data_IF_693377205244
#
_entry.id   IF_693377205244
#
_cell.length_a   1.000
_cell.length_b   1.000
_cell.length_c   1.000
_cell.angle_alpha   90.00
_cell.angle_beta   90.00
_cell.angle_gamma   90.00
#
_symmetry.space_group_name_H-M   'P 1'
#
loop_
_entity.id
_entity.type
_entity.pdbx_description
1 polymer ?
#
# COMPACT_ATOMS: atom_id res chain seq x y z
N UNK A 1 -69.09 4.61 -32.49
CA UNK A 1 -68.96 4.39 -31.08
C UNK A 1 -68.67 6.26 -30.80
N UNK A 2 -68.92 7.15 -30.88
CA UNK A 2 -70.24 7.86 -30.26
C UNK A 2 -70.14 7.96 -29.12
N UNK A 3 -69.92 9.13 -27.78
CA UNK A 3 -69.96 10.36 -27.99
C UNK A 3 -69.19 10.67 -26.73
N UNK A 4 -68.82 12.34 -26.39
CA UNK A 4 -69.65 13.66 -26.06
C UNK A 4 -69.61 13.69 -24.56
N UNK A 5 -68.71 14.63 -23.43
CA UNK A 5 -68.67 16.14 -24.21
C UNK A 5 -69.52 16.40 -22.94
N UNK A 6 -68.85 17.85 -21.95
CA UNK A 6 -69.44 18.88 -21.51
C UNK A 6 -69.99 18.91 -20.08
N UNK A 7 -69.89 19.99 -19.10
CA UNK A 7 -69.35 21.18 -19.30
C UNK A 7 -70.85 22.11 -18.51
N UNK A 8 -69.98 23.07 -17.66
CA UNK A 8 -71.41 23.99 -16.49
C UNK A 8 -70.93 23.88 -15.44
N UNK A 9 -70.84 24.74 -14.50
CA UNK A 9 -71.05 25.88 -14.56
C UNK A 9 -70.31 26.61 -13.25
N UNK A 10 -70.03 28.07 -13.58
CA UNK A 10 -68.89 28.70 -12.71
C UNK A 10 -69.95 28.68 -11.15
N UNK A 11 -68.97 29.75 -9.87
CA UNK A 11 -69.06 30.73 -9.56
C UNK A 11 -67.83 31.23 -8.36
N UNK A 12 -67.55 32.39 -8.19
CA UNK A 12 -66.79 33.12 -7.61
C UNK A 12 -67.80 33.59 -6.58
N UNK A 13 -67.57 34.57 -5.41
CA UNK A 13 -66.26 35.26 -4.89
C UNK A 13 -66.21 35.39 -3.18
N UNK A 14 -65.21 36.24 -2.72
CA UNK A 14 -65.33 36.74 -1.34
C UNK A 14 -64.07 36.71 -0.09
N UNK A 15 -63.34 36.80 -0.13
CA UNK A 15 -62.57 37.63 0.49
C UNK A 15 -62.38 37.84 2.20
N UNK A 16 -61.16 38.33 2.69
CA UNK A 16 -60.97 39.01 3.79
C UNK A 16 -60.31 37.95 4.89
N UNK A 17 -59.31 38.23 5.52
CA UNK A 17 -58.70 38.34 6.27
C UNK A 17 -56.88 38.05 7.03
N UNK A 18 -56.29 39.00 7.16
CA UNK A 18 -55.54 39.52 7.82
C UNK A 18 -54.17 38.64 8.25
N UNK A 19 -53.05 39.51 7.70
CA UNK A 19 -51.43 38.91 8.41
C UNK A 19 -51.66 39.22 9.85
N UNK A 20 -50.94 38.42 10.42
CA UNK A 20 -49.87 38.32 11.30
C UNK A 20 -48.81 37.57 11.50
N UNK A 21 -47.92 38.87 11.61
CA UNK A 21 -46.54 38.60 11.33
C UNK A 21 -45.79 38.02 12.59
N UNK A 22 -44.88 36.78 11.89
CA UNK A 22 -43.94 35.85 12.70
C UNK A 22 -42.65 36.48 12.24
N UNK A 23 -41.80 37.25 13.54
CA UNK A 23 -40.77 37.24 13.36
C UNK A 23 -39.68 36.13 13.23
N UNK A 24 -39.32 35.87 12.40
CA UNK A 24 -38.30 35.47 11.46
C UNK A 24 -36.76 35.87 12.56
N UNK A 25 -36.45 35.11 13.47
CA UNK A 25 -34.99 35.25 14.15
C UNK A 25 -33.78 34.06 13.19
N UNK A 26 -33.40 34.72 12.90
CA UNK A 26 -32.24 33.77 11.94
C UNK A 26 -31.73 32.78 13.02
N UNK A 27 -31.88 31.24 13.10
CA UNK A 27 -31.03 30.51 13.76
C UNK A 27 -29.73 30.61 13.03
N UNK A 28 -28.71 31.05 14.11
CA UNK A 28 -27.54 30.60 13.60
C UNK A 28 -27.05 29.36 13.55
N UNK A 29 -27.00 28.45 12.61
CA UNK A 29 -26.17 27.57 12.36
C UNK A 29 -24.89 27.52 12.41
N UNK A 30 -23.96 27.49 13.46
CA UNK A 30 -23.11 27.39 13.98
C UNK A 30 -22.60 25.89 13.45
N UNK A 31 -22.05 25.83 12.11
CA UNK A 31 -21.60 24.73 11.82
C UNK A 31 -20.10 24.43 11.81
N UNK A 32 -19.85 24.15 13.07
CA UNK A 32 -18.65 23.85 13.56
C UNK A 32 -18.05 22.60 12.85
N UNK A 33 -18.01 23.01 11.67
CA UNK A 33 -17.11 21.21 11.14
C UNK A 33 -15.95 20.70 11.95
N UNK A 34 -16.00 19.55 13.38
CA UNK A 34 -14.98 19.42 13.90
C UNK A 34 -14.33 18.32 12.09
N UNK A 35 -13.03 19.16 12.17
CA UNK A 35 -11.94 18.28 11.41
C UNK A 35 -11.45 17.18 12.25
N UNK A 36 -11.77 16.16 11.91
CA UNK A 36 -10.92 15.03 12.45
C UNK A 36 -9.84 14.77 12.52
N UNK A 37 -9.08 14.88 13.52
CA UNK A 37 -7.71 15.12 13.40
C UNK A 37 -6.83 14.24 12.36
N UNK A 38 -5.69 14.60 11.55
CA UNK A 38 -5.17 13.72 10.65
C UNK A 38 -4.61 12.41 11.40
N UNK A 39 -4.60 11.02 10.47
CA UNK A 39 -4.23 10.01 11.19
C UNK A 39 -2.64 9.83 10.64
N UNK A 40 -1.97 9.43 11.47
CA UNK A 40 -0.81 9.55 11.16
C UNK A 40 -0.16 8.19 10.69
N UNK A 41 0.75 8.20 9.96
CA UNK A 41 1.83 7.13 9.60
C UNK A 41 3.51 7.17 10.04
N UNK A 42 3.89 6.56 11.25
CA UNK A 42 5.19 6.38 11.93
C UNK A 42 6.26 5.54 10.82
N UNK A 43 7.09 6.96 10.40
CA UNK A 43 8.12 6.52 9.41
C UNK A 43 9.26 5.62 10.09
N UNK A 44 9.59 4.93 9.80
CA UNK A 44 11.30 4.30 10.65
C UNK A 44 12.20 3.84 9.48
N UNK A 45 13.60 4.75 10.44
CA UNK A 45 14.74 3.71 9.02
C UNK A 45 15.45 2.94 9.89
N UNK A 46 15.58 1.66 9.70
CA UNK A 46 16.06 0.69 10.13
C UNK A 46 17.30 0.56 9.82
N UNK A 47 17.90 1.15 8.62
CA UNK A 47 19.12 0.43 7.99
C UNK A 47 19.47 -0.70 7.74
N UNK A 48 20.22 -1.40 7.83
CA UNK A 48 20.48 -3.00 7.37
C UNK A 48 19.79 -4.05 8.68
N UNK A 49 19.48 -4.60 8.75
CA UNK A 49 18.49 -6.10 9.95
C UNK A 49 18.88 -7.05 9.52
N UNK A 50 18.72 -8.01 10.36
CA UNK A 50 18.26 -9.06 10.21
C UNK A 50 17.00 -9.62 9.96
N UNK A 51 16.74 -10.74 8.74
CA UNK A 51 15.63 -10.68 8.82
C UNK A 51 14.72 -11.50 9.29
N UNK A 52 15.50 -12.44 10.23
CA UNK A 52 14.41 -12.92 11.35
C UNK A 52 14.00 -11.95 12.85
N UNK A 53 14.84 -11.36 12.96
CA UNK A 53 14.65 -10.90 14.05
C UNK A 53 13.67 -9.52 13.56
N UNK A 54 14.17 -8.91 12.65
CA UNK A 54 12.82 -8.22 11.99
C UNK A 54 11.59 -8.85 11.70
N UNK A 55 11.57 -9.98 11.34
CA UNK A 55 10.02 -10.19 11.01
C UNK A 55 9.41 -10.40 12.43
N UNK A 56 10.33 -11.04 13.42
CA UNK A 56 10.02 -11.49 14.58
C UNK A 56 9.03 -9.95 15.29
N UNK A 57 10.54 -8.99 15.15
CA UNK A 57 9.66 -7.90 15.50
C UNK A 57 8.30 -6.87 15.01
N UNK A 58 8.27 -7.39 14.07
CA UNK A 58 6.69 -7.04 13.02
C UNK A 58 5.46 -7.96 13.51
N UNK A 59 5.69 -9.40 14.05
CA UNK A 59 5.15 -9.96 14.66
C UNK A 59 4.41 -9.67 16.12
N UNK A 60 5.30 -9.39 16.94
CA UNK A 60 5.32 -8.94 18.10
C UNK A 60 4.42 -7.36 17.67
N UNK A 61 4.62 -6.43 17.42
CA UNK A 61 4.00 -5.23 17.13
C UNK A 61 2.68 -5.74 16.56
N UNK A 62 2.53 -6.34 15.50
CA UNK A 62 1.65 -6.74 15.61
C UNK A 62 0.57 -7.03 16.66
N UNK A 63 1.01 -8.19 17.02
CA UNK A 63 0.28 -9.24 18.24
C UNK A 63 0.16 -8.33 19.66
N UNK A 64 0.93 -7.02 19.58
CA UNK A 64 0.60 -5.93 20.88
C UNK A 64 -0.70 -4.77 20.82
N UNK A 65 -0.63 -4.48 19.00
CA UNK A 65 -1.37 -3.39 18.59
C UNK A 65 -2.81 -3.36 19.63
N UNK A 66 -3.34 -1.98 19.83
CA UNK A 66 -4.85 -1.64 20.04
C UNK A 66 -5.47 -0.83 19.19
N UNK A 67 -6.60 -0.12 19.88
CA UNK A 67 -7.20 0.90 18.90
C UNK A 67 -6.23 2.04 18.13
N UNK A 68 -5.62 2.35 19.70
CA UNK A 68 -4.86 3.51 19.60
C UNK A 68 -3.20 3.70 18.82
N UNK A 69 -2.97 2.55 18.63
CA UNK A 69 -1.66 2.32 17.85
C UNK A 69 -1.11 2.78 16.80
N UNK A 70 -0.84 3.50 16.59
CA UNK A 70 -0.46 4.10 15.14
C UNK A 70 0.14 2.96 14.18
N UNK A 71 0.07 3.54 12.90
CA UNK A 71 0.34 2.67 11.62
C UNK A 71 1.50 3.00 11.21
N UNK A 72 2.66 2.11 10.75
CA UNK A 72 3.95 1.83 10.69
C UNK A 72 4.62 1.91 9.56
N UNK A 73 5.33 2.38 8.94
CA UNK A 73 6.02 2.01 7.73
C UNK A 73 7.82 2.02 8.00
N UNK A 74 8.07 0.59 7.65
CA UNK A 74 9.53 0.57 8.15
C UNK A 74 10.41 0.13 6.83
N UNK A 75 11.41 1.15 6.93
CA UNK A 75 12.38 1.00 5.56
C UNK A 75 13.77 0.46 5.67
N UNK A 76 14.59 -0.07 5.01
CA UNK A 76 15.53 -0.95 5.59
C UNK A 76 15.95 -1.98 4.21
N UNK A 77 17.19 -2.37 4.47
CA UNK A 77 17.67 -3.16 4.11
C UNK A 77 18.14 -4.69 4.55
N UNK A 78 18.00 -6.17 4.16
CA UNK A 78 18.69 -7.52 4.81
C UNK A 78 20.14 -7.74 3.92
N UNK A 79 20.78 -8.26 5.22
CA UNK A 79 22.00 -8.91 4.39
C UNK A 79 21.28 -10.12 3.85
N UNK A 80 22.20 -10.89 2.81
CA UNK A 80 21.72 -12.00 1.94
C UNK A 80 20.85 -12.53 2.55
N UNK A 81 19.32 -12.78 2.08
CA UNK A 81 18.61 -14.19 2.47
C UNK A 81 17.75 -14.45 1.50
N UNK A 82 17.45 -15.86 1.24
CA UNK A 82 16.42 -16.17 0.68
C UNK A 82 15.10 -16.38 1.46
N UNK A 83 14.06 -16.06 0.87
CA UNK A 83 12.88 -16.24 2.05
C UNK A 83 11.99 -16.89 1.13
N UNK A 84 11.31 -18.24 1.97
CA UNK A 84 9.73 -19.01 1.34
C UNK A 84 8.50 -18.77 2.20
N UNK A 85 8.22 -18.18 1.25
CA UNK A 85 6.80 -17.72 1.89
C UNK A 85 5.62 -18.81 2.08
N UNK A 86 4.17 -18.44 2.58
CA UNK A 86 3.15 -19.72 2.86
C UNK A 86 3.12 -20.71 1.39
N UNK A 87 3.13 -20.20 -0.13
CA UNK A 87 3.06 -20.94 -0.86
C UNK A 87 4.39 -21.36 -1.57
N UNK A 88 5.79 -20.86 -0.89
CA UNK A 88 6.96 -21.40 -0.87
C UNK A 88 6.96 -23.18 -0.88
N UNK A 89 7.71 -23.52 -2.53
CA UNK A 89 7.90 -24.76 -2.61
C UNK A 89 9.54 -24.75 -2.63
N UNK A 90 10.35 -25.51 -1.81
CA UNK A 90 11.59 -25.40 -1.57
C UNK A 90 12.26 -25.93 -2.68
N UNK A 91 12.11 -26.55 -3.48
CA UNK A 91 12.83 -27.35 -4.94
C UNK A 91 12.77 -25.93 -5.62
N UNK A 92 11.90 -24.44 -5.46
CA UNK A 92 12.54 -23.59 -6.27
C UNK A 92 13.43 -22.86 -5.95
N UNK A 93 14.25 -22.89 -4.80
CA UNK A 93 16.00 -22.69 -4.31
C UNK A 93 16.43 -23.87 -4.88
N UNK A 94 17.33 -23.46 -6.09
CA UNK A 94 17.66 -24.17 -6.77
C UNK A 94 19.22 -24.64 -6.23
N UNK A 95 19.91 -23.51 -5.60
CA UNK A 95 21.18 -23.78 -4.85
C UNK A 95 21.49 -22.16 -3.91
N UNK A 96 21.35 -22.48 -2.35
CA UNK A 96 21.35 -21.46 -1.66
C UNK A 96 22.96 -21.13 -1.24
N UNK A 97 23.76 -22.15 -1.51
CA UNK A 97 24.87 -21.40 -0.93
C UNK A 97 25.17 -21.45 0.34
N UNK A 98 25.91 -20.58 0.85
CA UNK A 98 25.61 -20.30 2.10
C UNK A 98 25.11 -18.87 2.23
N UNK A 99 24.14 -18.51 1.22
CA UNK A 99 22.89 -17.65 1.72
C UNK A 99 21.91 -18.13 2.40
N UNK A 100 21.23 -17.69 3.60
CA UNK A 100 20.43 -18.26 4.62
C UNK A 100 18.73 -18.45 3.78
N UNK A 101 18.28 -19.70 4.17
CA UNK A 101 16.67 -20.19 3.43
C UNK A 101 16.18 -19.81 4.61
N UNK A 102 14.61 -18.96 5.32
CA UNK A 102 14.19 -18.89 5.66
C UNK A 102 12.64 -19.02 5.59
N UNK A 103 12.08 -19.95 5.69
CA UNK A 103 10.74 -20.18 5.91
C UNK A 103 9.68 -19.18 6.46
N UNK A 104 8.95 -18.24 6.38
CA UNK A 104 8.31 -17.26 6.47
C UNK A 104 6.62 -17.24 6.17
N UNK A 105 6.03 -16.10 7.01
CA UNK A 105 4.39 -16.07 6.96
C UNK A 105 3.92 -15.26 5.63
N UNK A 106 4.65 -14.44 4.98
CA UNK A 106 4.17 -13.71 4.29
C UNK A 106 3.77 -14.17 2.57
N UNK A 107 2.65 -14.32 1.76
CA UNK A 107 2.33 -14.23 0.95
C UNK A 107 3.15 -14.63 0.12
N UNK A 108 2.95 -14.97 -0.90
CA UNK A 108 3.74 -15.69 -2.35
C UNK A 108 4.91 -16.61 -2.07
N UNK A 109 5.92 -17.23 -3.12
CA UNK A 109 6.81 -17.59 -2.85
C UNK A 109 8.06 -18.03 -2.71
N UNK A 110 9.12 -18.36 -3.19
CA UNK A 110 10.75 -18.26 -3.07
C UNK A 110 10.59 -16.35 -3.41
N UNK A 111 11.46 -15.67 -2.64
CA UNK A 111 12.23 -14.43 -3.18
C UNK A 111 13.93 -14.56 -2.37
N UNK A 112 14.55 -13.27 -2.62
CA UNK A 112 15.90 -13.01 -2.13
C UNK A 112 15.60 -11.59 -2.09
N UNK A 113 16.48 -11.45 -0.81
CA UNK A 113 16.73 -9.96 -0.09
C UNK A 113 18.14 -9.76 -0.13
N UNK A 114 19.25 -8.99 0.05
CA UNK A 114 20.10 -8.63 0.35
C UNK A 114 19.98 -7.30 0.10
N UNK A 115 21.32 -6.30 0.03
CA UNK A 115 22.31 -5.27 0.28
C UNK A 115 22.16 -4.44 -0.93
N UNK A 116 21.45 -2.76 -0.65
CA UNK A 116 21.16 -2.40 -2.07
C UNK A 116 19.84 -2.57 -2.68
N UNK A 117 18.95 -3.37 -1.75
CA UNK A 117 17.56 -3.13 -2.17
C UNK A 117 16.67 -2.65 -0.98
N UNK A 118 15.80 -2.09 -1.34
CA UNK A 118 15.04 -1.22 0.05
C UNK A 118 13.68 -2.17 0.07
N UNK A 119 13.76 -2.45 1.95
CA UNK A 119 13.01 -3.07 2.06
C UNK A 119 11.84 -2.30 2.58
N UNK A 120 10.34 -2.31 2.33
CA UNK A 120 9.04 -1.14 3.03
C UNK A 120 8.33 -2.13 3.48
N UNK A 121 8.27 -2.24 5.08
CA UNK A 121 7.26 -3.30 5.66
C UNK A 121 6.08 -1.93 6.08
N UNK A 122 4.73 -2.68 5.68
CA UNK A 122 3.64 -1.81 6.01
C UNK A 122 3.22 -2.21 6.98
N UNK A 123 2.77 -1.77 8.00
CA UNK A 123 2.01 -2.04 9.58
C UNK A 123 0.79 -1.66 9.91
N UNK A 124 0.14 -1.79 8.68
CA UNK A 124 -1.63 -1.15 8.85
C UNK A 124 -2.43 -2.23 9.85
N UNK A 125 -2.91 -1.00 10.44
CA UNK A 125 -4.69 -1.80 10.70
C UNK A 125 -5.46 -1.69 9.53
N UNK A 126 -6.10 -2.72 9.10
CA UNK A 126 -6.48 -2.78 7.53
C UNK A 126 -8.11 -2.28 7.88
N UNK A 127 -8.64 -2.75 8.79
CA UNK A 127 -10.06 -2.61 9.43
C UNK A 127 -10.39 -0.77 9.43
N UNK A 128 -9.23 -0.28 10.47
CA UNK A 128 -9.38 1.37 10.36
C UNK A 128 -8.99 1.77 9.24
N UNK A 129 -8.13 1.25 8.09
CA UNK A 129 -7.80 1.85 7.24
C UNK A 129 -8.95 1.94 5.95
N UNK A 130 -10.15 1.08 6.17
CA UNK A 130 -10.83 0.52 5.23
C UNK A 130 -10.74 -0.20 4.30
N UNK A 131 -9.65 -1.15 4.53
CA UNK A 131 -8.72 -1.54 3.08
C UNK A 131 -9.03 -2.75 3.33
N UNK A 132 -9.09 -3.45 1.99
CA UNK A 132 -8.91 -4.98 1.78
C UNK A 132 -7.49 -5.85 1.41
N UNK A 133 -7.17 -6.61 1.36
CA UNK A 133 -5.70 -7.20 1.31
C UNK A 133 -5.23 -6.57 -0.23
N UNK A 134 -6.18 -6.99 -1.52
CA UNK A 134 -5.67 -6.78 -2.87
C UNK A 134 -5.72 -5.51 -2.81
N UNK A 135 -6.41 -4.30 -2.09
CA UNK A 135 -6.59 -2.56 -2.07
C UNK A 135 -4.69 -2.24 -1.67
N UNK A 136 -4.05 -2.95 -0.56
CA UNK A 136 -3.33 -2.79 0.05
C UNK A 136 -1.63 -3.26 -1.08
N UNK A 137 -2.05 -4.39 -1.92
CA UNK A 137 -1.33 -4.84 -3.06
C UNK A 137 -1.07 -3.69 -3.73
N UNK A 138 -2.41 -2.98 -4.58
CA UNK A 138 -2.48 -2.66 -5.44
C UNK A 138 -1.86 -1.41 -4.95
N UNK A 139 -2.12 -0.69 -3.76
CA UNK A 139 -1.27 0.70 -3.49
C UNK A 139 -0.10 0.40 -2.97
N UNK A 140 0.73 -0.43 -3.01
CA UNK A 140 1.71 -0.53 -2.94
C UNK A 140 2.83 -0.83 -4.30
N UNK A 141 1.94 -1.12 -5.35
CA UNK A 141 2.52 -1.17 -6.70
C UNK A 141 2.13 0.39 -7.30
N UNK A 142 1.26 1.26 -6.67
CA UNK A 142 0.86 2.25 -7.51
C UNK A 142 1.92 3.04 -6.92
N UNK A 143 2.49 3.12 -5.47
CA UNK A 143 3.74 3.76 -5.36
C UNK A 143 4.61 3.47 -6.01
N UNK A 144 5.17 2.50 -6.13
CA UNK A 144 6.40 2.29 -6.98
C UNK A 144 6.35 2.83 -8.54
N UNK A 145 4.92 2.75 -8.87
CA UNK A 145 4.62 3.19 -10.24
C UNK A 145 4.64 4.54 -10.52
N UNK A 146 4.23 5.26 -9.67
CA UNK A 146 4.39 6.50 -9.76
C UNK A 146 6.10 7.22 -9.69
N UNK A 147 6.64 6.28 -8.98
CA UNK A 147 7.43 6.73 -8.03
C UNK A 147 9.25 6.75 -9.23
N UNK A 148 8.83 5.35 -9.86
CA UNK A 148 9.10 5.02 -11.50
C UNK A 148 9.16 6.00 -12.36
N UNK A 149 7.45 6.91 -12.41
CA UNK A 149 6.93 7.66 -13.57
C UNK A 149 7.76 8.98 -13.23
N UNK A 150 7.76 9.57 -12.09
CA UNK A 150 8.67 10.66 -11.88
C UNK A 150 10.16 10.72 -12.22
N UNK A 151 10.89 9.35 -12.14
CA UNK A 151 12.34 9.21 -13.03
C UNK A 151 12.10 9.07 -14.00
N UNK A 152 10.99 8.67 -14.86
CA UNK A 152 10.88 9.04 -16.41
C UNK A 152 11.16 7.43 -16.76
N UNK A 153 10.49 6.44 -16.11
CA UNK A 153 10.42 5.01 -15.81
C UNK A 153 9.53 4.60 -16.08
N UNK A 154 8.97 4.36 -17.44
CA UNK A 154 7.04 3.43 -17.71
C UNK A 154 7.32 1.99 -16.73
N UNK A 155 6.47 1.63 -15.78
CA UNK A 155 6.55 0.29 -15.39
C UNK A 155 5.06 -0.30 -15.05
N UNK A 156 4.90 -1.12 -15.16
CA UNK A 156 3.34 -2.04 -14.75
C UNK A 156 3.26 -2.84 -13.87
N UNK A 157 2.19 -3.06 -13.34
CA UNK A 157 1.62 -4.14 -12.58
C UNK A 157 0.77 -5.42 -13.36
N UNK A 158 0.87 -6.75 -12.90
CA UNK A 158 0.51 -8.16 -13.95
C UNK A 158 -0.47 -8.34 -13.16
N UNK A 159 -1.86 -8.70 -13.38
CA UNK A 159 -2.90 -8.96 -12.47
C UNK A 159 -2.91 -10.63 -12.06
N UNK A 160 -2.20 -11.77 -12.38
CA UNK A 160 -1.61 -12.98 -12.26
C UNK A 160 -0.34 -12.67 -10.98
N UNK A 161 0.68 -12.48 -11.08
CA UNK A 161 1.80 -11.95 -11.15
C UNK A 161 1.64 -10.77 -10.15
N UNK A 162 1.29 -10.38 -8.96
CA UNK A 162 2.12 -9.09 -8.29
C UNK A 162 3.50 -8.73 -7.97
N UNK A 163 3.63 -7.85 -7.98
CA UNK A 163 4.95 -6.69 -8.53
C UNK A 163 4.82 -6.18 -9.53
N UNK A 164 6.34 -5.28 -9.30
CA UNK A 164 6.02 -3.87 -10.67
C UNK A 164 7.33 -4.30 -11.66
N UNK A 165 6.99 -3.81 -12.83
CA UNK A 165 7.86 -4.62 -14.38
C UNK A 165 8.21 -3.73 -14.61
N UNK A 166 9.23 -3.39 -15.17
CA UNK A 166 10.30 -2.64 -16.22
C UNK A 166 10.13 -3.55 -17.12
N UNK A 167 10.05 -2.64 -18.45
CA UNK A 167 10.32 -3.76 -19.63
C UNK A 167 10.16 -5.82 -19.68
N UNK A 168 9.24 -5.70 -19.17
CA UNK A 168 8.89 -7.40 -18.43
C UNK A 168 9.96 -8.13 -17.24
N UNK A 169 10.69 -7.10 -16.93
CA UNK A 169 11.75 -7.65 -15.59
C UNK A 169 11.02 -7.22 -14.18
N UNK A 170 10.74 -8.28 -13.24
CA UNK A 170 10.53 -7.75 -12.10
C UNK A 170 11.57 -6.64 -11.44
N UNK A 171 10.84 -5.26 -10.95
CA UNK A 171 11.48 -4.29 -10.25
C UNK A 171 11.84 -4.47 -8.97
N UNK A 172 10.28 -4.55 -8.23
CA UNK A 172 10.12 -4.84 -7.39
C UNK A 172 9.21 -6.09 -6.60
N UNK A 173 8.99 -6.71 -5.86
CA UNK A 173 8.48 -7.44 -5.43
C UNK A 173 7.63 -7.30 -3.93
N UNK A 174 6.34 -8.07 -4.32
CA UNK A 174 5.18 -7.64 -3.17
C UNK A 174 5.11 -9.14 -2.28
N UNK A 175 5.27 -8.85 -0.85
CA UNK A 175 4.26 -10.13 -0.12
C UNK A 175 4.06 -9.44 1.30
N UNK A 176 2.63 -10.06 1.40
CA UNK A 176 1.84 -9.38 2.78
C UNK A 176 1.56 -10.22 3.44
N UNK A 177 1.47 -10.33 4.86
CA UNK A 177 0.82 -10.93 5.52
C UNK A 177 -0.40 -10.34 6.30
N UNK A 178 -1.83 -10.77 6.41
CA UNK A 178 -2.48 -10.10 7.39
C UNK A 178 -2.97 -11.41 8.46
N UNK A 179 -3.06 -10.54 9.75
CA UNK A 179 -3.13 -11.00 11.58
C UNK A 179 -3.74 -10.21 12.11
N UNK A 180 -5.15 -10.68 12.39
CA UNK A 180 -6.01 -9.97 13.54
C UNK A 180 -6.55 -8.90 12.47
N UNK A 181 -6.81 -8.41 11.41
CA UNK A 181 -7.05 -7.29 10.50
C UNK A 181 -5.76 -6.55 10.97
N UNK A 182 -4.53 -6.63 10.90
CA UNK A 182 -3.48 -6.19 10.56
C UNK A 182 -2.37 -6.69 9.58
N UNK A 183 -1.61 -5.54 8.53
CA UNK A 183 -0.85 -5.77 8.09
C UNK A 183 0.43 -6.03 8.43
N UNK A 184 1.34 -6.58 8.00
CA UNK A 184 2.86 -6.50 7.74
C UNK A 184 3.41 -7.45 6.79
N UNK A 185 4.69 -7.17 6.80
CA UNK A 185 5.88 -7.63 5.73
C UNK A 185 5.18 -6.07 4.47
N UNK A 186 5.56 -6.16 3.27
CA UNK A 186 5.16 -5.24 2.70
C UNK A 186 6.07 -5.20 0.87
N UNK A 187 6.43 -4.43 0.51
CA UNK A 187 7.33 -4.62 -0.74
C UNK A 187 9.15 -4.36 -0.32
N UNK A 188 9.63 -4.98 -1.63
CA UNK A 188 10.86 -4.48 -1.75
C UNK A 188 11.43 -4.74 -3.32
N UNK A 189 11.77 -3.08 -2.86
CA UNK A 189 12.00 -2.49 -4.55
C UNK A 189 13.65 -2.31 -4.98
N UNK A 190 13.93 -3.43 -6.02
CA UNK A 190 15.82 -3.49 -6.27
C UNK A 190 16.60 -2.22 -6.57
N UNK A 191 17.36 -1.27 -5.83
CA UNK A 191 17.95 -0.11 -6.57
C UNK A 191 19.09 -0.13 -7.04
N UNK A 192 20.21 -0.83 -6.18
CA UNK A 192 21.56 -1.53 -6.84
C UNK A 192 22.13 -2.52 -6.06
N UNK A 193 21.26 -3.78 -6.25
CA UNK A 193 22.22 -5.07 -5.66
C UNK A 193 22.65 -6.21 -6.41
N UNK A 194 23.40 -6.79 -6.24
CA UNK A 194 23.87 -8.25 -6.47
C UNK A 194 22.35 -8.92 -7.03
N UNK A 195 22.35 -9.08 -8.26
CA UNK A 195 20.91 -9.93 -9.08
C UNK A 195 21.49 -11.02 -9.45
N UNK A 196 22.66 -11.48 -9.05
CA UNK A 196 23.28 -12.56 -9.33
C UNK A 196 22.05 -14.10 -8.29
N UNK A 197 21.79 -13.85 -7.38
CA UNK A 197 21.20 -15.19 -6.57
C UNK A 197 19.67 -15.22 -6.77
N UNK A 198 18.86 -13.94 -7.69
CA UNK A 198 17.65 -14.39 -8.38
C UNK A 198 18.09 -15.59 -9.61
N UNK A 199 19.52 -15.57 -10.37
CA UNK A 199 19.43 -17.15 -10.84
C UNK A 199 19.62 -18.05 -10.44
N UNK A 200 19.46 -18.09 -8.74
CA UNK A 200 19.18 -19.35 -7.79
C UNK A 200 18.67 -20.01 -7.47
N UNK A 201 17.44 -19.47 -8.00
CA UNK A 201 16.02 -19.38 -7.35
C UNK A 201 15.04 -18.99 -8.61
N UNK A 202 13.63 -19.62 -8.31
CA UNK A 202 12.15 -19.60 -9.38
C UNK A 202 10.70 -19.00 -8.62
N UNK A 203 11.69 -17.84 -8.75
CA UNK A 203 10.78 -16.35 -8.20
C UNK A 203 8.98 -16.98 -9.18
N UNK A 204 7.95 -17.10 -8.20
CA UNK A 204 6.72 -17.14 -8.60
C UNK A 204 6.56 -18.94 -9.42
N UNK A 205 7.44 -19.52 -9.45
CA UNK A 205 7.43 -20.75 -10.23
C UNK A 205 7.88 -20.70 -11.83
N UNK A 206 7.84 -19.18 -12.10
CA UNK A 206 8.33 -18.82 -13.58
C UNK A 206 9.80 -19.37 -13.69
N UNK A 207 10.22 -20.08 -14.32
CA UNK A 207 11.19 -20.19 -15.06
C UNK A 207 12.38 -19.37 -15.19
N UNK A 208 11.41 -18.79 -16.00
CA UNK A 208 12.51 -17.30 -17.05
C UNK A 208 12.10 -15.60 -16.51
N UNK A 209 11.27 -15.52 -15.22
CA UNK A 209 11.18 -14.52 -15.16
C UNK A 209 12.27 -13.62 -14.72
N UNK A 210 12.94 -12.09 -15.86
CA UNK A 210 14.03 -11.81 -15.79
C UNK A 210 13.58 -10.65 -14.07
N UNK A 211 14.83 -10.33 -13.48
CA UNK A 211 14.43 -9.49 -12.55
C UNK A 211 15.44 -8.33 -13.10
N UNK A 212 14.63 -7.03 -12.49
CA UNK A 212 15.90 -5.70 -12.79
C UNK A 212 15.86 -4.92 -11.55
N UNK A 213 16.31 -3.88 -11.71
CA UNK A 213 16.80 -2.76 -10.68
C UNK A 213 16.87 -1.35 -11.21
N UNK A 214 16.80 -0.44 -10.39
CA UNK A 214 16.64 0.93 -10.59
C UNK A 214 18.01 1.54 -11.46
N UNK A 215 19.56 1.13 -11.42
CA UNK A 215 20.47 1.40 -11.60
C UNK A 215 20.38 0.97 -12.91
N UNK A 216 20.07 -0.31 -13.30
CA UNK A 216 19.47 -0.76 -14.89
C UNK A 216 18.75 0.26 -15.60
N UNK A 217 18.41 0.97 -15.21
CA UNK A 217 17.09 2.12 -16.05
C UNK A 217 18.08 3.44 -16.78
N UNK A 218 19.19 3.27 -16.16
CA UNK A 218 19.96 4.52 -16.71
C UNK A 218 19.63 5.64 -16.00
N UNK A 219 19.07 5.72 -14.78
CA UNK A 219 18.49 6.88 -13.82
C UNK A 219 20.06 7.34 -12.63
N UNK A 220 20.07 8.17 -12.48
CA UNK A 220 20.77 8.96 -11.35
C UNK A 220 20.08 9.48 -10.00
N UNK A 221 20.31 8.41 -8.76
CA UNK A 221 19.53 8.76 -7.92
C UNK A 221 20.11 8.60 -6.48
N UNK A 222 19.46 9.20 -5.28
CA UNK A 222 20.18 9.10 -4.10
C UNK A 222 19.27 8.30 -3.15
N UNK A 223 20.05 7.07 -2.51
CA UNK A 223 18.85 6.07 -1.80
C UNK A 223 18.12 6.89 -1.06
N UNK A 224 18.55 7.76 -0.10
CA UNK A 224 17.75 8.76 0.58
C UNK A 224 16.68 9.38 -0.02
N UNK A 225 16.87 9.96 -1.47
CA UNK A 225 15.55 10.43 -1.98
C UNK A 225 14.26 9.65 -2.70
N UNK A 226 14.95 8.24 -2.90
CA UNK A 226 14.26 7.35 -2.93
C UNK A 226 13.23 6.86 -1.89
N UNK A 227 13.87 6.42 -0.88
CA UNK A 227 13.27 5.87 0.65
C UNK A 227 12.35 7.48 0.83
N UNK A 228 12.35 8.36 0.85
CA UNK A 228 11.61 9.98 0.70
C UNK A 228 10.67 9.63 0.33
N UNK A 229 10.71 9.72 -1.01
CA UNK A 229 9.51 9.91 -2.18
C UNK A 229 8.61 8.90 -2.03
N UNK A 230 9.32 7.96 -2.09
CA UNK A 230 8.53 6.65 -1.93
C UNK A 230 7.34 6.36 -0.48
N UNK A 231 8.18 7.02 0.61
CA UNK A 231 7.41 7.24 2.32
C UNK A 231 6.33 8.00 1.76
N UNK A 232 6.42 9.32 1.39
CA UNK A 232 5.72 10.25 0.66
C UNK A 232 4.06 9.75 -0.43
N UNK A 233 4.88 8.92 -1.45
CA UNK A 233 3.59 8.38 -2.29
C UNK A 233 2.87 7.40 -0.87
N UNK A 234 3.32 6.15 -0.78
CA UNK A 234 2.73 5.55 0.86
C UNK A 234 1.99 6.10 0.98
N UNK A 235 2.18 7.50 2.08
CA UNK A 235 1.18 8.41 3.13
C UNK A 235 0.51 8.73 2.38
N UNK A 236 0.54 9.61 0.74
CA UNK A 236 -0.69 10.20 -0.01
C UNK A 236 -1.66 8.99 -0.29
N UNK A 237 -1.38 8.30 -0.42
CA UNK A 237 -2.29 7.09 -1.33
C UNK A 237 -2.84 6.18 -0.29
N UNK A 238 -2.10 6.81 1.02
CA UNK A 238 -3.37 5.98 2.13
C UNK A 238 -3.69 7.44 2.71
N UNK A 239 -3.63 8.53 2.11
CA UNK A 239 -4.57 9.55 2.89
C UNK A 239 -4.10 9.77 4.37
N UNK A 240 -2.61 9.65 4.50
CA UNK A 240 -2.13 9.52 6.09
C UNK A 240 -1.45 10.63 6.24
N UNK A 241 -1.10 11.97 7.42
CA UNK A 241 0.50 12.41 7.71
C UNK A 241 1.47 11.47 7.97
N UNK A 242 2.63 11.21 6.99
CA UNK A 242 3.66 10.40 7.52
C UNK A 242 4.73 11.44 8.47
N UNK A 243 4.71 11.07 9.66
CA UNK A 243 5.78 11.38 10.94
C UNK A 243 7.13 10.11 11.11
N UNK A 244 8.28 10.82 11.15
CA UNK A 244 9.55 10.66 11.30
C UNK A 244 9.65 10.20 12.66
N UNK A 245 9.83 8.87 13.11
CA UNK A 245 10.28 8.28 14.53
C UNK A 245 11.71 8.24 14.49
N UNK A 246 12.34 8.35 15.52
CA UNK A 246 13.65 7.59 15.55
C UNK A 246 13.41 6.36 16.92
#
# INVERSE_FOLDING_TARGET
MAGRDGGHSRHQPGATGRNLHRSQRPRVHCLYTVTKPPRLLHLRHLGRCDYLSTWQAMQAFTAARDLDSVDELWLLEHPPVFTLGQAGILEHVRHAGEIPVIRTDRGGQVTYHGPGQLVCYLLLDLRRAGLGVRQVVQLLEQAVILLLAELGITADRREQAPGVYVNGAKIAALGLRVRRGCSYHGLALNLNMDLMPFTRINPCGYSDLQVTQLSNCGVIYQRSAIEQRLSELFAELLGLQLLECE
#
